data_IF_324375773227
#
_entry.id   IF_324375773227
#
_cell.length_a   1.000
_cell.length_b   1.000
_cell.length_c   1.000
_cell.angle_alpha   90.00
_cell.angle_beta   90.00
_cell.angle_gamma   90.00
#
_symmetry.space_group_name_H-M   'P 1'
#
loop_
_entity.id
_entity.type
_entity.pdbx_description
1 polymer ?
#
# COMPACT_ATOMS: atom_id res chain seq x y z
N UNK A 1 10.28 7.42 -4.24
CA UNK A 1 9.22 7.87 -3.12
C UNK A 1 7.73 7.70 -4.35
N UNK A 2 7.00 7.07 -3.97
CA UNK A 2 5.34 7.49 -5.03
C UNK A 2 4.94 7.34 -3.58
N UNK A 3 3.69 8.78 -4.00
CA UNK A 3 2.68 9.33 -3.12
C UNK A 3 1.21 8.53 -3.97
N UNK A 4 0.41 8.24 -3.66
CA UNK A 4 -0.64 8.06 -4.45
C UNK A 4 -1.81 7.64 -3.32
N UNK A 5 -3.04 9.00 -3.84
CA UNK A 5 -3.88 8.55 -3.24
C UNK A 5 -4.81 7.98 -4.23
N UNK A 6 -6.36 7.39 -4.08
CA UNK A 6 -6.90 5.63 -4.47
C UNK A 6 -6.76 5.86 -5.68
N UNK A 7 -7.34 7.00 -6.93
CA UNK A 7 -7.42 6.84 -8.15
C UNK A 7 -5.50 6.28 -8.68
N UNK A 8 -5.20 7.41 -8.09
CA UNK A 8 -3.48 7.20 -8.88
C UNK A 8 -2.63 5.46 -8.30
N UNK A 9 -3.70 4.99 -7.09
CA UNK A 9 -3.20 3.73 -6.96
C UNK A 9 -3.61 2.44 -8.05
N UNK A 10 -4.28 2.90 -8.40
CA UNK A 10 -4.98 2.28 -9.94
C UNK A 10 -4.16 2.34 -11.29
N UNK A 11 -3.90 3.92 -11.51
CA UNK A 11 -2.87 4.17 -12.50
C UNK A 11 -1.66 4.47 -12.37
N UNK A 12 -1.29 4.73 -11.35
CA UNK A 12 0.24 4.52 -10.94
C UNK A 12 0.96 3.12 -10.49
N UNK A 13 0.12 2.77 -9.91
CA UNK A 13 0.57 1.47 -9.20
C UNK A 13 -0.03 0.07 -9.44
N UNK A 14 -1.13 0.38 -10.47
CA UNK A 14 -1.41 -0.83 -11.25
C UNK A 14 -2.73 -2.19 -10.68
N UNK A 15 -2.25 -1.64 -9.39
CA UNK A 15 -3.51 -2.31 -8.27
C UNK A 15 -5.18 -2.21 -9.09
N UNK A 16 -5.05 -3.96 -9.02
CA UNK A 16 -6.26 -4.05 -9.75
C UNK A 16 -8.19 -4.07 -9.18
N UNK A 17 -8.61 -3.36 -9.51
CA UNK A 17 -9.81 -2.75 -9.03
C UNK A 17 -10.75 -4.30 -8.21
N UNK A 18 -10.64 -5.60 -8.82
CA UNK A 18 -10.79 -6.84 -8.13
C UNK A 18 -10.41 -7.02 -6.32
N UNK A 19 -9.48 -6.50 -6.36
CA UNK A 19 -8.29 -6.87 -5.19
C UNK A 19 -8.45 -5.66 -4.54
N UNK A 20 -8.69 -4.40 -4.78
CA UNK A 20 -9.62 -3.68 -4.07
C UNK A 20 -10.60 -3.67 -3.28
N UNK A 21 -11.72 -3.94 -4.20
CA UNK A 21 -12.90 -4.43 -3.70
C UNK A 21 -13.21 -5.95 -2.60
N UNK A 22 -12.45 -6.48 -2.83
CA UNK A 22 -12.22 -7.74 -2.07
C UNK A 22 -11.26 -7.18 -0.91
N UNK A 23 -10.27 -6.68 -0.57
CA UNK A 23 -9.61 -6.31 0.65
C UNK A 23 -9.73 -4.87 0.82
N UNK A 24 -10.43 -3.73 0.21
CA UNK A 24 -9.91 -2.50 0.26
C UNK A 24 -8.73 -1.51 0.58
N UNK A 25 -8.54 -0.05 0.31
CA UNK A 25 -7.47 0.40 -0.04
C UNK A 25 -6.11 0.46 1.28
N UNK A 26 -6.93 0.09 2.54
CA UNK A 26 -6.38 -0.31 3.55
C UNK A 26 -6.33 -1.65 4.30
N UNK A 27 -5.19 -2.43 3.70
CA UNK A 27 -5.35 -3.79 4.18
C UNK A 27 -3.81 -4.39 3.84
N UNK A 28 -3.43 -5.01 4.46
CA UNK A 28 -1.96 -5.88 4.33
C UNK A 28 -1.70 -6.50 2.95
N UNK A 29 -2.85 -7.17 2.19
CA UNK A 29 -2.44 -7.80 1.13
C UNK A 29 -1.83 -5.98 0.30
N UNK A 30 -2.91 -5.25 0.02
CA UNK A 30 -2.90 -4.18 -1.04
C UNK A 30 -1.54 -3.62 -0.69
N UNK A 31 -1.35 -2.96 0.03
CA UNK A 31 0.00 -2.51 0.78
C UNK A 31 1.41 -3.29 0.72
N UNK A 32 1.09 -4.82 0.86
CA UNK A 32 2.09 -5.76 0.52
C UNK A 32 2.46 -5.85 -1.68
N UNK A 33 1.20 -5.45 -1.94
CA UNK A 33 1.13 -5.64 -3.44
C UNK A 33 1.66 -3.97 -4.00
N UNK A 34 1.36 -3.28 -3.42
CA UNK A 34 2.03 -2.14 -3.39
C UNK A 34 3.16 -1.76 -3.84
N UNK A 35 4.12 -2.06 -2.11
CA UNK A 35 5.26 -2.39 -2.22
C UNK A 35 6.45 -3.15 -2.98
N UNK A 36 5.34 -4.22 -3.36
CA UNK A 36 6.32 -5.05 -4.22
C UNK A 36 6.28 -4.78 -5.87
N UNK A 37 5.28 -3.97 -6.23
CA UNK A 37 4.79 -3.23 -7.20
C UNK A 37 5.98 -2.29 -7.41
N UNK A 38 6.09 -1.17 -6.39
CA UNK A 38 7.13 0.06 -6.52
C UNK A 38 8.59 -0.46 -6.79
N UNK A 39 8.73 -1.67 -6.23
CA UNK A 39 10.21 -1.89 -6.16
C UNK A 39 10.21 -3.28 -7.52
N UNK A 40 9.18 -3.04 -8.13
CA UNK A 40 9.46 -3.75 -9.75
C UNK A 40 9.49 -2.57 -10.55
N UNK A 41 8.73 -1.33 -10.62
CA UNK A 41 8.70 -0.04 -11.02
C UNK A 41 10.22 0.62 -11.23
N UNK A 42 10.42 0.75 -10.14
CA UNK A 42 11.54 1.46 -9.88
C UNK A 42 12.96 0.59 -9.79
N UNK A 43 13.18 -0.86 -9.99
CA UNK A 43 13.85 -1.65 -9.77
C UNK A 43 15.18 -1.86 -8.41
N UNK A 44 14.33 -1.02 -7.18
CA UNK A 44 15.32 -0.53 -6.07
C UNK A 44 15.21 -2.10 -5.11
N UNK A 45 16.81 -2.18 -4.65
CA UNK A 45 16.58 -2.80 -3.48
C UNK A 45 15.63 -2.89 -2.57
N UNK A 46 15.51 -2.49 -2.32
CA UNK A 46 14.23 -1.59 -0.80
C UNK A 46 13.55 -0.81 -1.53
N UNK A 47 12.12 -1.24 -1.16
CA UNK A 47 10.39 -0.32 -1.01
C UNK A 47 9.91 -0.56 -0.27
N UNK A 48 9.51 0.46 0.30
CA UNK A 48 8.19 0.53 1.06
C UNK A 48 6.74 0.93 0.63
N UNK A 49 5.57 0.83 1.66
CA UNK A 49 4.33 0.95 1.14
C UNK A 49 3.76 1.37 2.48
N UNK A 50 3.33 2.65 2.24
CA UNK A 50 2.23 2.84 3.63
C UNK A 50 0.74 3.43 3.14
N UNK A 51 0.31 2.64 4.01
CA UNK A 51 -1.62 3.07 3.48
C UNK A 51 -2.01 3.40 5.31
N UNK A 52 -2.96 3.88 4.86
CA UNK A 52 -4.32 4.22 6.52
C UNK A 52 -5.37 5.06 5.85
N UNK A 53 -5.71 5.05 7.46
CA UNK A 53 -7.16 6.36 7.71
C UNK A 53 -6.10 7.28 8.54
N UNK A 54 -6.15 8.98 7.64
CA UNK A 54 -5.41 9.69 8.87
C UNK A 54 -6.51 10.31 9.40
N UNK A 55 -7.58 10.49 8.66
CA UNK A 55 -8.78 10.76 9.65
C UNK A 55 -8.69 12.66 8.98
N UNK A 56 -9.69 13.55 9.37
CA UNK A 56 -10.75 12.68 10.80
C UNK A 56 -11.87 11.94 10.80
N UNK A 57 -11.98 11.82 9.76
CA UNK A 57 -12.93 10.75 9.57
C UNK A 57 -12.55 9.66 8.35
N UNK A 58 -13.68 8.80 7.59
CA UNK A 58 -13.59 7.60 7.12
C UNK A 58 -12.62 6.41 7.79
N UNK A 59 -12.79 6.23 9.06
CA UNK A 59 -12.42 5.19 10.03
C UNK A 59 -13.76 4.27 9.93
N UNK A 60 -13.18 3.08 10.25
CA UNK A 60 -14.70 2.27 10.77
C UNK A 60 -14.26 1.02 11.83
N UNK A 61 -14.87 -0.07 12.36
CA UNK A 61 -14.93 -0.77 13.93
C UNK A 61 -13.56 -1.64 13.42
N UNK A 62 -12.99 -1.55 12.22
CA UNK A 62 -11.99 -2.32 11.70
C UNK A 62 -10.72 -1.79 11.81
N UNK A 63 -10.86 -0.59 10.98
CA UNK A 63 -10.09 0.02 10.74
C UNK A 63 -10.39 1.65 11.46
N UNK A 64 -9.70 2.02 12.55
CA UNK A 64 -10.23 3.37 12.96
C UNK A 64 -9.27 4.24 12.29
N UNK A 65 -9.48 5.44 13.03
CA UNK A 65 -8.74 6.88 12.35
C UNK A 65 -7.85 6.49 13.04
N UNK A 66 -6.80 6.91 12.62
CA UNK A 66 -4.81 6.49 12.93
C UNK A 66 -4.67 5.22 12.50
N UNK A 67 -5.56 4.15 11.73
CA UNK A 67 -4.93 3.06 11.76
C UNK A 67 -3.62 3.50 10.05
N UNK A 68 -2.50 2.86 10.66
CA UNK A 68 -1.48 2.82 9.38
C UNK A 68 -0.80 1.11 9.13
N UNK A 69 -0.77 0.62 8.41
CA UNK A 69 -0.13 -0.18 8.12
C UNK A 69 1.02 0.31 7.07
N UNK A 70 2.11 -0.81 6.94
CA UNK A 70 3.51 -0.47 6.49
C UNK A 70 3.85 -1.49 5.91
N UNK A 71 4.15 -2.05 4.74
CA UNK A 71 4.71 -3.21 4.36
C UNK A 71 6.28 -2.90 3.50
N UNK A 72 6.69 -3.75 3.33
CA UNK A 72 8.38 -3.23 3.61
C UNK A 72 8.93 -4.41 2.87
N UNK A 73 9.58 -4.70 1.37
CA UNK A 73 10.13 -5.61 0.34
C UNK A 73 11.42 -5.13 0.26
N UNK A 74 12.59 -6.10 -0.09
CA UNK A 74 14.22 -6.22 -0.21
C UNK A 74 14.62 -7.01 -0.76
N UNK A 75 15.94 -6.97 -1.25
CA UNK A 75 16.47 -7.90 -1.95
C UNK A 75 17.67 -8.41 -1.17
N UNK A 76 17.84 -9.38 -0.72
CA UNK A 76 18.59 -10.02 -0.04
C UNK A 76 18.14 -10.16 1.83
N UNK A 77 19.02 -10.78 2.24
CA UNK A 77 19.11 -10.28 3.88
C UNK A 77 20.13 -9.18 4.26
N UNK A 78 19.43 -8.47 4.94
CA UNK A 78 19.98 -7.34 5.74
C UNK A 78 20.76 -8.51 6.97
N UNK A 79 22.32 -8.03 6.90
CA UNK A 79 22.79 -9.10 7.76
C UNK A 79 23.33 -8.48 9.42
#
# INVERSE_FOLDING_TARGET
>A
MAVAYTHAKMTVLGVERDRLERFTAVSPEITLEIAKKVKRITCSDLALAITGVAGPSGGDWEKPVGTVLIALTLIGMVR
#
